data_IF_498065918592
#
_entry.id   IF_498065918592
#
_cell.length_a   1.000
_cell.length_b   1.000
_cell.length_c   1.000
_cell.angle_alpha   90.00
_cell.angle_beta   90.00
_cell.angle_gamma   90.00
#
_symmetry.space_group_name_H-M   'P 1'
#
loop_
_entity.id
_entity.type
_entity.pdbx_description
1 polymer ?
#
# COMPACT_ATOMS: atom_id res chain seq x y z
N UNK A 1 16.85 4.26 -5.56
CA UNK A 1 17.10 4.60 -4.43
C UNK A 1 17.86 3.11 -4.32
N UNK A 2 17.61 1.82 -4.71
CA UNK A 2 18.27 0.72 -4.51
C UNK A 2 19.50 0.18 -4.78
N UNK A 3 19.76 0.82 -5.85
CA UNK A 3 21.22 0.67 -6.62
C UNK A 3 22.15 1.94 -5.90
N UNK A 4 21.91 3.07 -5.90
CA UNK A 4 22.65 3.47 -4.78
C UNK A 4 23.25 3.13 -3.38
N UNK A 5 22.20 2.66 -3.00
CA UNK A 5 22.42 1.72 -1.32
C UNK A 5 23.59 0.82 -1.55
N UNK A 6 23.03 0.19 -2.57
CA UNK A 6 24.34 -1.18 -3.19
C UNK A 6 25.37 -0.95 -2.97
N UNK A 7 25.75 0.45 -4.17
CA UNK A 7 26.82 0.81 -4.15
C UNK A 7 27.85 1.39 -3.63
N UNK A 8 26.91 2.18 -2.32
CA UNK A 8 27.36 2.66 -0.94
C UNK A 8 27.77 1.65 0.14
N UNK A 9 27.35 0.23 -0.42
CA UNK A 9 27.43 -0.92 0.75
C UNK A 9 28.39 -1.68 0.37
N UNK A 10 29.06 -2.07 -1.38
CA UNK A 10 30.14 -2.11 -1.97
C UNK A 10 31.34 -1.39 -1.89
N UNK A 11 30.96 0.03 -1.48
CA UNK A 11 31.96 0.95 -1.27
C UNK A 11 32.25 1.07 0.08
N UNK A 12 31.36 0.59 1.25
CA UNK A 12 31.87 0.77 2.08
C UNK A 12 32.81 -0.77 2.57
N UNK A 13 32.08 -2.05 2.11
CA UNK A 13 33.42 -3.29 2.13
C UNK A 13 35.00 -3.02 1.43
N UNK A 14 34.69 -2.14 0.27
CA UNK A 14 36.18 -1.67 0.24
C UNK A 14 37.00 -0.62 1.04
N UNK A 15 36.27 0.16 1.70
CA UNK A 15 36.89 0.96 3.07
C UNK A 15 37.30 0.32 4.14
N UNK A 16 36.83 -0.76 3.96
CA UNK A 16 36.96 -1.77 5.20
C UNK A 16 37.98 -2.52 5.02
N UNK A 17 38.23 -2.75 3.87
CA UNK A 17 39.62 -3.84 3.01
C UNK A 17 40.53 -2.60 3.24
N UNK A 18 40.36 -1.45 2.88
CA UNK A 18 41.51 -0.44 2.74
C UNK A 18 42.15 0.09 4.10
N UNK A 19 41.13 -0.33 4.91
CA UNK A 19 41.64 0.69 6.85
C UNK A 19 42.49 -1.05 6.96
N UNK A 20 42.04 -2.34 6.92
CA UNK A 20 43.20 -3.65 7.26
C UNK A 20 44.39 -3.67 6.64
N UNK A 21 44.29 -3.13 5.20
CA UNK A 21 44.84 -3.23 4.28
C UNK A 21 46.44 -1.64 4.62
N UNK A 22 45.32 -0.80 5.21
CA UNK A 22 46.68 0.63 5.82
C UNK A 22 46.42 0.81 7.03
N UNK A 23 45.89 -0.50 7.81
CA UNK A 23 46.86 -0.44 9.17
C UNK A 23 48.38 -0.97 9.44
N UNK A 24 48.96 -0.27 9.92
CA UNK A 24 49.90 -0.76 9.97
C UNK A 24 50.41 -2.06 11.25
N UNK A 25 49.60 -2.95 11.35
CA UNK A 25 49.14 -4.08 12.11
C UNK A 25 49.56 -5.27 11.26
N UNK A 26 50.61 -6.10 11.33
CA UNK A 26 50.89 -7.40 10.86
C UNK A 26 49.52 -8.20 11.12
N UNK A 27 48.85 -8.93 9.96
CA UNK A 27 48.17 -9.40 10.05
C UNK A 27 48.74 -10.82 9.32
N UNK A 28 48.66 -11.56 10.56
CA UNK A 28 49.66 -12.85 10.32
C UNK A 28 49.38 -13.91 9.29
N UNK A 29 48.76 -13.60 8.38
CA UNK A 29 48.12 -14.00 7.33
C UNK A 29 50.18 -13.97 6.11
N UNK A 30 50.09 -15.67 6.44
CA UNK A 30 51.75 -16.06 5.98
C UNK A 30 51.78 -15.73 4.31
N UNK A 31 50.89 -15.34 3.22
CA UNK A 31 51.38 -15.08 2.10
C UNK A 31 51.12 -14.20 1.40
N UNK A 32 50.87 -12.73 2.57
CA UNK A 32 50.73 -11.25 1.94
C UNK A 32 51.41 -10.35 2.34
N UNK A 33 52.41 -10.74 2.68
CA UNK A 33 53.72 -10.23 3.81
C UNK A 33 54.16 -8.84 2.82
N UNK A 34 54.79 -9.27 1.74
CA UNK A 34 54.79 -8.19 0.61
C UNK A 34 54.14 -7.12 0.19
N UNK A 35 53.31 -7.22 0.16
CA UNK A 35 52.16 -6.18 -0.40
C UNK A 35 52.19 -5.22 0.51
N UNK A 36 52.18 -5.73 1.70
CA UNK A 36 51.60 -4.34 3.13
C UNK A 36 52.84 -3.67 2.93
N UNK A 37 54.30 -3.44 3.19
CA UNK A 37 55.41 -2.87 3.57
C UNK A 37 55.82 -1.69 2.99
N UNK A 38 55.27 -0.93 1.73
CA UNK A 38 56.30 0.20 0.76
C UNK A 38 55.79 1.38 1.28
N UNK A 39 54.54 1.47 2.04
CA UNK A 39 54.52 3.16 1.82
C UNK A 39 53.77 3.81 3.27
N UNK A 40 54.64 4.17 3.46
CA UNK A 40 53.96 4.54 5.13
C UNK A 40 53.51 5.63 5.04
N UNK A 41 53.77 6.77 4.49
CA UNK A 41 53.18 8.38 4.08
C UNK A 41 51.63 7.86 3.05
N UNK A 42 51.63 7.50 2.38
CA UNK A 42 50.48 6.94 1.68
C UNK A 42 49.32 5.99 2.06
N UNK A 43 49.70 4.92 3.29
CA UNK A 43 49.20 3.92 3.99
C UNK A 43 48.32 5.06 5.14
N UNK A 44 48.93 5.85 5.64
CA UNK A 44 48.25 7.06 6.55
C UNK A 44 46.97 7.51 5.50
N UNK A 45 47.53 8.15 4.64
CA UNK A 45 46.58 9.02 4.05
C UNK A 45 45.23 7.97 3.25
N UNK A 46 45.70 6.45 2.74
CA UNK A 46 44.50 6.12 2.69
C UNK A 46 43.42 5.59 3.76
N UNK A 47 43.88 5.28 4.90
CA UNK A 47 43.52 4.95 6.19
C UNK A 47 42.65 6.23 6.88
N UNK A 48 43.22 7.36 6.67
CA UNK A 48 42.20 8.19 7.32
C UNK A 48 41.16 8.82 6.11
N UNK A 49 41.17 8.56 4.78
CA UNK A 49 40.03 8.57 3.48
C UNK A 49 39.17 7.74 4.14
N UNK A 50 39.11 6.27 4.05
CA UNK A 50 38.98 5.27 4.25
C UNK A 50 37.77 5.52 5.53
N UNK A 51 38.18 5.93 6.87
CA UNK A 51 37.73 5.83 8.01
C UNK A 51 36.94 7.24 7.83
N UNK A 52 37.36 8.20 7.11
CA UNK A 52 36.30 9.24 6.77
C UNK A 52 34.92 8.85 6.27
N UNK A 53 35.18 8.35 4.96
CA UNK A 53 34.57 7.42 4.47
C UNK A 53 33.42 6.39 4.92
N UNK A 54 34.26 5.73 5.38
CA UNK A 54 33.40 4.29 6.25
C UNK A 54 32.40 5.27 7.34
N UNK A 55 32.73 6.54 8.34
CA UNK A 55 31.95 6.99 8.93
C UNK A 55 31.14 7.83 8.25
N UNK A 56 31.05 8.22 7.21
CA UNK A 56 30.11 8.89 6.35
C UNK A 56 28.90 7.76 6.11
N UNK A 57 29.44 6.85 5.66
CA UNK A 57 28.40 5.77 4.90
C UNK A 57 27.34 5.32 5.59
N UNK A 58 27.93 5.15 7.11
CA UNK A 58 27.18 4.87 8.20
C UNK A 58 26.29 5.87 8.98
N UNK A 59 26.85 7.49 8.73
CA UNK A 59 26.17 8.37 9.09
C UNK A 59 24.62 8.05 8.34
N UNK A 60 25.19 8.19 6.65
CA UNK A 60 23.53 7.99 5.85
C UNK A 60 23.25 7.13 6.23
N UNK A 61 23.25 5.48 6.36
CA UNK A 61 22.73 4.72 6.94
C UNK A 61 21.80 4.48 8.18
N UNK A 62 21.93 5.69 9.01
CA UNK A 62 21.46 5.79 10.51
C UNK A 62 20.47 6.95 10.49
N UNK A 63 21.06 8.18 9.98
CA UNK A 63 20.57 9.40 9.70
C UNK A 63 19.60 9.33 8.98
N UNK A 64 19.31 8.67 7.63
CA UNK A 64 18.72 8.99 6.14
C UNK A 64 17.77 7.76 5.80
N UNK A 65 18.55 6.69 5.71
CA UNK A 65 18.08 5.40 5.47
C UNK A 65 16.97 4.57 6.12
N UNK A 66 17.77 4.35 7.67
CA UNK A 66 16.76 3.41 8.77
C UNK A 66 15.87 4.64 8.98
N UNK A 67 15.27 5.94 9.40
CA UNK A 67 14.28 6.48 9.35
C UNK A 67 13.51 6.46 8.09
N UNK A 68 13.73 6.88 6.70
CA UNK A 68 13.03 6.41 5.73
C UNK A 68 12.02 5.52 5.73
N UNK A 69 13.29 4.18 5.63
CA UNK A 69 12.48 2.61 5.88
C UNK A 69 11.40 2.50 6.82
N UNK A 70 11.68 2.85 7.74
CA UNK A 70 10.58 2.88 8.80
C UNK A 70 9.40 3.88 9.07
N UNK A 71 9.75 5.07 8.38
CA UNK A 71 8.75 5.84 7.63
C UNK A 71 7.91 5.04 6.60
N UNK A 72 8.28 4.72 5.87
CA UNK A 72 7.51 3.77 4.54
C UNK A 72 6.81 2.65 5.18
N UNK A 73 7.33 2.11 6.19
CA UNK A 73 6.59 0.94 6.58
C UNK A 73 5.67 1.36 7.16
N UNK A 74 5.73 2.14 8.17
CA UNK A 74 4.37 3.17 8.93
C UNK A 74 3.66 3.52 8.03
N UNK A 75 3.68 4.21 7.47
CA UNK A 75 2.75 4.64 6.05
C UNK A 75 1.69 3.89 5.12
N UNK A 76 2.61 2.62 4.53
CA UNK A 76 2.19 1.82 3.95
C UNK A 76 1.18 0.54 5.01
N UNK A 77 1.53 0.31 6.21
CA UNK A 77 0.75 -0.37 6.77
C UNK A 77 -0.08 0.07 7.74
N UNK A 78 0.08 1.34 7.62
CA UNK A 78 -1.51 2.60 8.12
C UNK A 78 -2.34 2.22 6.81
N UNK A 79 -1.86 2.52 5.61
CA UNK A 79 -2.55 2.62 4.57
C UNK A 79 -3.60 1.40 4.65
N UNK A 80 -2.60 0.23 4.65
CA UNK A 80 -3.70 -1.10 4.55
C UNK A 80 -4.46 -1.15 5.61
N UNK A 81 -4.29 -0.66 6.37
CA UNK A 81 -5.50 -0.74 7.50
C UNK A 81 -6.23 0.01 7.42
N UNK A 82 -6.31 1.22 6.90
CA UNK A 82 -6.86 2.07 6.40
C UNK A 82 -8.11 1.45 5.31
N UNK A 83 -7.45 1.21 4.11
CA UNK A 83 -8.40 0.18 3.16
C UNK A 83 -9.24 -0.81 3.73
N UNK A 84 -8.69 -1.78 5.27
CA UNK A 84 -9.49 -2.59 4.96
C UNK A 84 -11.26 -2.11 6.31
N UNK A 85 -10.47 -0.82 6.82
CA UNK A 85 -11.52 -0.51 7.48
C UNK A 85 -12.69 0.21 6.57
N UNK A 86 -11.87 1.04 5.52
CA UNK A 86 -13.00 1.59 4.91
C UNK A 86 -13.80 0.51 3.74
N UNK A 87 -13.08 -0.59 3.38
CA UNK A 87 -14.13 -1.98 3.16
C UNK A 87 -15.21 -2.06 3.90
N UNK A 88 -14.77 -2.13 5.34
CA UNK A 88 -15.85 -2.76 6.12
C UNK A 88 -16.99 -1.41 6.79
N UNK A 89 -16.30 -0.55 6.50
CA UNK A 89 -17.47 0.19 6.52
C UNK A 89 -18.65 0.47 5.56
N UNK A 90 -17.70 0.18 4.21
CA UNK A 90 -18.88 0.54 3.02
C UNK A 90 -20.04 -1.02 3.22
N UNK A 91 -19.52 -2.01 3.43
CA UNK A 91 -20.47 -2.87 3.92
C UNK A 91 -21.00 -3.05 5.10
N UNK A 92 -20.89 -1.94 6.24
CA UNK A 92 -22.09 -1.49 7.41
C UNK A 92 -22.95 -0.92 6.94
N UNK A 93 -22.76 0.46 6.25
CA UNK A 93 -23.36 1.08 5.32
C UNK A 93 -24.28 0.15 4.55
N UNK A 94 -23.64 -0.71 3.69
CA UNK A 94 -24.60 -1.61 2.73
C UNK A 94 -25.56 -2.84 3.20
N UNK A 95 -25.19 -3.24 4.36
CA UNK A 95 -25.69 -4.12 5.23
C UNK A 95 -27.10 -3.08 5.98
N UNK A 96 -26.90 -2.50 6.82
CA UNK A 96 -27.81 -1.12 7.11
C UNK A 96 -28.75 -0.53 6.12
N UNK A 97 -28.41 -0.40 4.81
CA UNK A 97 -29.23 0.11 4.09
C UNK A 97 -29.97 -1.04 3.42
N UNK A 98 -29.49 -2.52 3.36
CA UNK A 98 -30.22 -3.55 2.71
C UNK A 98 -31.83 -3.67 3.69
N UNK A 99 -30.96 -3.58 5.18
CA UNK A 99 -32.07 -4.44 6.56
C UNK A 99 -32.85 -3.41 6.58
N UNK A 100 -33.07 -1.81 6.58
CA UNK A 100 -34.05 -0.76 6.28
C UNK A 100 -35.20 -1.23 5.83
N UNK A 101 -34.91 -1.94 4.83
CA UNK A 101 -35.95 -2.44 3.54
C UNK A 101 -36.39 -3.66 4.05
N UNK A 102 -35.67 -4.91 5.10
CA UNK A 102 -36.02 -6.19 4.87
C UNK A 102 -36.37 -6.63 6.28
N UNK A 103 -37.60 -6.69 6.76
CA UNK A 103 -37.81 -6.44 8.13
C UNK A 103 -37.58 -8.43 8.94
N UNK A 104 -36.83 -9.47 8.17
CA UNK A 104 -36.28 -10.44 8.56
C UNK A 104 -34.49 -10.27 8.73
N UNK A 105 -33.92 -10.24 10.17
CA UNK A 105 -33.07 -9.99 10.66
C UNK A 105 -32.41 -11.48 10.24
N UNK A 106 -31.27 -11.38 9.75
CA UNK A 106 -29.90 -12.25 9.64
C UNK A 106 -29.09 -11.61 10.10
N UNK A 107 -28.27 -11.44 11.35
CA UNK A 107 -27.73 -10.64 11.99
C UNK A 107 -26.12 -11.55 11.38
N UNK A 108 -25.59 -10.96 10.03
CA UNK A 108 -24.41 -11.59 9.00
C UNK A 108 -23.05 -10.61 9.90
N UNK A 109 -22.01 -11.64 10.38
CA UNK A 109 -21.10 -10.92 10.67
C UNK A 109 -20.36 -10.16 9.24
N UNK A 110 -20.33 -8.66 9.21
CA UNK A 110 -19.43 -8.32 8.57
C UNK A 110 -17.81 -8.25 8.52
N UNK A 111 -17.47 -9.05 9.31
CA UNK A 111 -16.03 -9.19 8.99
C UNK A 111 -15.83 -10.29 8.40
N UNK A 112 -16.71 -11.27 7.74
CA UNK A 112 -16.98 -12.42 7.04
C UNK A 112 -17.10 -11.58 5.50
N UNK A 113 -17.57 -10.42 5.36
CA UNK A 113 -17.85 -10.17 4.12
C UNK A 113 -16.87 -9.05 3.79
N UNK A 114 -15.88 -8.85 4.45
CA UNK A 114 -14.73 -8.24 3.76
C UNK A 114 -13.76 -9.20 2.58
N UNK A 115 -14.04 -10.44 3.02
CA UNK A 115 -14.28 -11.59 1.72
C UNK A 115 -14.70 -11.40 0.72
N UNK A 116 -14.10 -11.04 -0.26
CA UNK A 116 -14.72 -10.63 -1.52
C UNK A 116 -15.66 -11.70 -1.95
N UNK A 117 -14.71 -13.30 -1.86
CA UNK A 117 -16.03 -14.10 -2.34
C UNK A 117 -17.11 -14.39 -1.51
N UNK A 118 -16.80 -14.19 -0.37
CA UNK A 118 -18.22 -14.31 0.96
C UNK A 118 -19.58 -13.10 0.86
N UNK A 119 -18.30 -12.22 0.21
CA UNK A 119 -19.39 -10.70 -0.10
C UNK A 119 -20.35 -11.24 -1.43
N UNK A 120 -19.11 -11.95 -2.43
CA UNK A 120 -20.18 -11.71 -3.81
C UNK A 120 -21.48 -12.91 -3.79
N UNK A 121 -21.15 -14.27 -2.71
CA UNK A 121 -22.21 -15.21 -2.33
C UNK A 121 -23.54 -14.68 -1.91
N UNK A 122 -22.96 -14.01 -0.71
CA UNK A 122 -23.76 -13.15 0.19
C UNK A 122 -25.16 -12.68 -0.22
N UNK A 123 -24.60 -11.41 -1.29
CA UNK A 123 -25.23 -10.27 -2.19
C UNK A 123 -26.11 -10.81 -3.63
N UNK A 124 -25.27 -11.77 -4.18
CA UNK A 124 -25.95 -12.74 -5.65
C UNK A 124 -27.32 -13.60 -4.88
N UNK A 125 -27.47 -13.98 -3.54
CA UNK A 125 -28.57 -14.81 -3.05
C UNK A 125 -29.62 -14.29 -3.27
N UNK A 126 -30.50 -14.78 -3.80
CA UNK A 126 -32.38 -14.13 -4.16
C UNK A 126 -32.79 -14.18 -3.30
N UNK A 127 -33.67 -13.00 -2.60
CA UNK A 127 -34.53 -12.58 -2.06
C UNK A 127 -36.00 -12.97 -2.36
N UNK A 128 -36.41 -12.26 -3.35
CA UNK A 128 -37.67 -12.89 -4.27
C UNK A 128 -37.48 -13.58 -5.46
N UNK A 129 -38.22 -13.94 -6.45
CA UNK A 129 -37.87 -14.46 -7.73
C UNK A 129 -37.09 -13.75 -8.45
N UNK A 130 -37.36 -12.26 -8.23
CA UNK A 130 -36.62 -11.38 -9.69
C UNK A 130 -35.44 -10.33 -8.99
N UNK A 131 -35.21 -10.89 -7.45
CA UNK A 131 -34.33 -9.65 -6.78
C UNK A 131 -33.39 -10.50 -5.65
N UNK A 132 -32.21 -10.58 -5.92
CA UNK A 132 -31.04 -10.72 -5.18
C UNK A 132 -31.05 -9.72 -4.13
N UNK A 133 -29.88 -9.71 -3.27
CA UNK A 133 -29.74 -8.85 -2.00
C UNK A 133 -29.51 -7.44 -2.59
N UNK A 134 -28.66 -7.53 -3.47
CA UNK A 134 -28.04 -6.75 -4.13
C UNK A 134 -28.98 -5.40 -4.73
N UNK A 135 -29.94 -6.45 -4.94
CA UNK A 135 -30.89 -5.53 -6.30
C UNK A 135 -31.92 -4.73 -5.29
N UNK A 136 -31.90 -5.54 -3.63
CA UNK A 136 -32.49 -4.77 -3.00
C UNK A 136 -31.93 -3.85 -2.20
N UNK A 137 -30.34 -3.71 -1.90
CA UNK A 137 -29.74 -2.70 -1.59
C UNK A 137 -30.45 -1.33 -2.20
N UNK A 138 -29.99 -1.89 -3.26
CA UNK A 138 -29.44 -0.40 -4.92
C UNK A 138 -31.20 -0.01 -4.49
N UNK A 139 -32.28 -0.40 -4.40
CA UNK A 139 -33.33 -0.03 -4.37
C UNK A 139 -33.97 0.88 -3.07
N UNK A 140 -33.24 0.49 -1.90
CA UNK A 140 -33.25 1.26 -1.17
C UNK A 140 -32.55 1.79 -0.34
N UNK A 141 -31.49 2.38 -1.50
CA UNK A 141 -30.33 3.85 -1.29
C UNK A 141 -31.18 4.98 -1.45
N UNK A 142 -31.07 5.70 -0.28
CA UNK A 142 -31.65 7.33 0.19
C UNK A 142 -30.59 8.09 0.20
N UNK A 143 -30.68 9.28 0.34
CA UNK A 143 -29.79 10.39 0.17
C UNK A 143 -28.56 10.11 1.57
N UNK A 144 -29.31 10.12 2.46
CA UNK A 144 -29.20 9.37 3.73
C UNK A 144 -27.81 8.36 3.70
N UNK A 145 -27.93 7.48 3.32
CA UNK A 145 -27.38 6.20 2.81
C UNK A 145 -26.06 6.66 1.47
N UNK A 146 -26.37 7.13 0.76
CA UNK A 146 -25.55 7.67 -0.23
C UNK A 146 -24.29 8.96 0.32
N UNK A 147 -25.06 9.44 0.91
CA UNK A 147 -24.30 10.43 1.60
C UNK A 147 -22.99 10.07 2.27
N UNK A 148 -23.37 8.77 3.44
CA UNK A 148 -23.01 8.44 4.24
C UNK A 148 -21.62 7.28 3.32
N UNK A 149 -21.86 6.69 2.72
CA UNK A 149 -21.36 5.68 1.42
C UNK A 149 -19.90 6.80 1.12
N UNK A 150 -20.56 8.35 0.72
CA UNK A 150 -19.80 9.26 -0.02
C UNK A 150 -18.57 9.82 1.27
N UNK A 151 -18.92 9.79 2.12
CA UNK A 151 -18.18 10.58 3.73
C UNK A 151 -16.71 8.86 3.37
N UNK A 152 -17.18 8.11 3.59
CA UNK A 152 -15.95 6.88 3.52
C UNK A 152 -14.98 6.71 2.69
N UNK A 153 -15.76 7.25 1.06
CA UNK A 153 -14.97 7.69 -0.37
C UNK A 153 -13.87 8.98 0.04
N UNK A 154 -14.41 9.80 0.40
CA UNK A 154 -13.67 11.13 0.93
C UNK A 154 -12.40 10.79 1.76
N UNK A 155 -12.62 10.16 2.75
CA UNK A 155 -12.02 9.15 4.24
C UNK A 155 -11.00 8.48 3.68
N UNK A 156 -10.82 7.57 2.57
CA UNK A 156 -10.01 6.79 1.68
C UNK A 156 -9.68 7.75 0.50
N UNK A 157 -9.51 8.89 0.39
CA UNK A 157 -9.43 9.24 -0.79
C UNK A 157 -7.99 10.10 0.27
N UNK A 158 -8.51 10.77 1.14
CA UNK A 158 -7.08 11.08 2.24
C UNK A 158 -6.08 10.15 2.59
N UNK A 159 -6.60 8.87 2.68
CA UNK A 159 -5.54 7.81 3.24
C UNK A 159 -4.68 7.38 1.67
N UNK A 160 -5.50 7.56 0.52
CA UNK A 160 -4.56 7.58 -0.69
C UNK A 160 -3.45 9.08 -0.61
N UNK A 161 -4.32 10.03 -0.68
CA UNK A 161 -3.11 11.46 -0.87
C UNK A 161 -2.49 11.11 0.49
N UNK A 162 -2.20 10.87 1.23
CA UNK A 162 -1.55 11.26 2.64
C UNK A 162 -0.20 9.49 2.05
N UNK A 163 -0.59 8.55 1.54
CA UNK A 163 0.25 7.81 0.90
C UNK A 163 1.09 8.14 -0.18
N UNK A 164 0.91 8.90 -1.31
CA UNK A 164 0.88 9.05 -2.83
C UNK A 164 2.16 10.20 -2.08
N UNK A 165 1.84 10.96 -1.18
CA UNK A 165 2.64 11.85 -0.56
C UNK A 165 3.89 11.77 0.16
N UNK A 166 4.34 10.27 0.83
CA UNK A 166 4.90 10.05 1.84
C UNK A 166 6.08 8.80 1.22
N UNK A 167 4.90 8.30 -0.14
CA UNK A 167 6.19 6.90 -0.87
C UNK A 167 5.71 6.80 -2.07
N UNK A 168 7.09 7.07 -2.54
CA UNK A 168 7.06 6.71 -4.09
C UNK A 168 6.84 5.28 -4.11
N UNK A 169 6.16 5.47 -4.96
CA UNK A 169 5.28 4.14 -5.89
C UNK A 169 6.07 3.72 -6.99
N UNK A 170 6.43 2.56 -6.96
CA UNK A 170 7.47 2.08 -7.95
C UNK A 170 6.86 1.38 -9.18
N UNK A 171 5.71 0.78 -9.28
CA UNK A 171 4.34 0.27 -9.78
C UNK A 171 3.80 0.98 -10.74
N UNK A 172 3.90 1.58 -11.68
CA UNK A 172 2.79 2.33 -12.58
C UNK A 172 1.36 1.99 -12.58
N UNK A 173 0.68 0.56 -12.80
CA UNK A 173 -0.58 0.32 -12.48
C UNK A 173 -1.16 0.65 -11.30
N UNK A 174 -0.48 0.24 -10.17
CA UNK A 174 -0.78 0.77 -8.61
C UNK A 174 -0.84 2.25 -8.09
N UNK A 175 0.36 3.12 -9.15
CA UNK A 175 0.11 4.42 -9.08
C UNK A 175 -1.33 5.30 -9.92
N UNK A 176 -1.75 4.58 -10.92
CA UNK A 176 -2.34 5.10 -11.75
C UNK A 176 -3.80 4.75 -11.41
N UNK A 177 -4.10 3.65 -10.86
CA UNK A 177 -5.16 3.31 -9.71
C UNK A 177 -5.48 4.31 -8.82
N UNK A 178 -4.54 4.51 -8.08
CA UNK A 178 -4.65 5.38 -6.46
C UNK A 178 -4.70 6.61 -7.14
N UNK A 179 -4.03 6.91 -8.32
CA UNK A 179 -4.21 8.37 -8.68
C UNK A 179 -5.81 8.42 -9.51
N UNK A 180 -6.26 7.42 -10.01
CA UNK A 180 -7.81 7.50 -10.80
C UNK A 180 -8.83 7.39 -9.53
N UNK A 181 -8.26 6.57 -8.34
CA UNK A 181 -9.73 6.79 -7.05
C UNK A 181 -9.47 8.15 -6.54
N UNK A 182 -8.65 8.98 -6.92
CA UNK A 182 -8.62 10.46 -6.67
C UNK A 182 -9.97 10.75 -7.39
N UNK A 183 -9.75 10.89 -8.20
CA UNK A 183 -10.43 11.39 -9.54
C UNK A 183 -11.95 11.19 -9.75
N UNK A 184 -11.81 9.50 -9.33
CA UNK A 184 -13.23 8.96 -8.99
C UNK A 184 -14.34 9.76 -8.11
N UNK A 185 -13.25 9.81 -6.61
CA UNK A 185 -14.12 10.46 -5.35
C UNK A 185 -14.82 11.84 -5.74
N UNK A 186 -13.73 12.52 -6.79
CA UNK A 186 -14.58 13.97 -7.37
C UNK A 186 -15.55 13.78 -7.78
N UNK A 187 -15.70 12.82 -9.48
CA UNK A 187 -17.02 12.43 -9.65
C UNK A 187 -18.24 12.27 -8.90
N UNK A 188 -17.99 11.11 -8.02
CA UNK A 188 -18.97 10.87 -6.73
C UNK A 188 -19.34 11.79 -6.08
N UNK A 189 -18.49 12.99 -5.91
CA UNK A 189 -19.05 14.30 -4.92
C UNK A 189 -20.82 15.13 -5.60
N UNK A 190 -20.57 14.84 -6.83
CA UNK A 190 -21.94 15.27 -7.48
C UNK A 190 -22.74 14.43 -7.95
N UNK A 191 -23.04 13.23 -7.30
CA UNK A 191 -23.88 11.98 -7.44
C UNK A 191 -25.48 12.48 -6.78
N UNK A 192 -26.04 12.44 -7.62
CA UNK A 192 -27.40 12.60 -7.06
C UNK A 192 -28.60 11.39 -7.36
N UNK A 193 -29.11 11.04 -6.49
CA UNK A 193 -30.25 9.42 -6.80
C UNK A 193 -30.60 9.93 -7.56
N UNK A 194 -31.57 9.07 -8.50
CA UNK A 194 -32.44 8.79 -9.65
C UNK A 194 -31.67 9.75 -10.94
N UNK A 195 -30.15 9.52 -11.11
CA UNK A 195 -29.34 9.88 -12.89
C UNK A 195 -28.41 8.56 -13.54
N UNK A 196 -28.06 8.48 -14.37
CA UNK A 196 -27.47 7.29 -14.94
C UNK A 196 -26.06 7.00 -14.14
N UNK A 197 -25.44 7.98 -13.39
CA UNK A 197 -24.65 7.94 -12.33
C UNK A 197 -24.96 6.86 -11.15
N UNK A 198 -25.80 6.64 -10.84
CA UNK A 198 -26.23 5.64 -9.87
C UNK A 198 -25.47 3.90 -10.17
N UNK A 199 -25.87 3.90 -12.00
CA UNK A 199 -25.56 2.60 -12.28
C UNK A 199 -24.12 2.32 -12.30
N UNK A 200 -23.11 4.14 -12.27
CA UNK A 200 -21.83 4.15 -12.48
C UNK A 200 -21.31 4.22 -11.03
N UNK A 201 -21.89 4.21 -9.95
CA UNK A 201 -21.80 4.03 -8.23
C UNK A 201 -21.64 2.68 -7.69
N UNK A 202 -23.14 2.13 -8.01
CA UNK A 202 -23.16 0.62 -7.97
C UNK A 202 -22.32 -0.57 -8.83
N UNK A 203 -21.75 -0.08 -9.61
CA UNK A 203 -20.65 -0.48 -10.20
C UNK A 203 -19.56 -0.41 -9.71
N UNK A 204 -19.49 0.86 -9.39
CA UNK A 204 -17.80 1.11 -8.07
C UNK A 204 -17.80 0.20 -7.38
N UNK A 205 -18.72 0.25 -6.35
CA UNK A 205 -18.82 0.11 -4.80
C UNK A 205 -18.76 -1.52 -5.28
N UNK A 206 -19.50 -2.59 -6.11
CA UNK A 206 -19.29 -3.85 -6.55
C UNK A 206 -17.64 -4.31 -7.12
N UNK A 207 -17.46 -3.54 -7.97
CA UNK A 207 -15.61 -4.02 -7.77
C UNK A 207 -14.82 -3.69 -6.88
N UNK A 208 -14.72 -2.70 -6.19
CA UNK A 208 -13.95 -2.79 -4.97
C UNK A 208 -14.42 -3.89 -4.11
N UNK A 209 -15.49 -4.11 -3.52
CA UNK A 209 -16.06 -4.99 -2.82
C UNK A 209 -15.91 -6.48 -3.07
N UNK A 210 -16.41 -6.70 -4.40
CA UNK A 210 -16.27 -7.95 -4.84
C UNK A 210 -15.00 -8.47 -5.67
N UNK A 211 -14.06 -8.09 -5.29
CA UNK A 211 -12.56 -7.95 -6.63
C UNK A 211 -13.46 -8.39 -8.05
N UNK A 212 -14.03 -7.21 -8.98
CA UNK A 212 -14.11 -7.68 -10.14
C UNK A 212 -13.58 -6.18 -11.14
N UNK A 213 -13.47 -6.57 -12.12
CA UNK A 213 -12.16 -5.77 -12.94
C UNK A 213 -13.25 -5.58 -14.27
N UNK A 214 -13.52 -4.45 -14.41
CA UNK A 214 -14.28 -4.60 -15.71
C UNK A 214 -13.66 -5.30 -17.44
N UNK A 215 -12.89 -4.71 -16.85
CA UNK A 215 -11.67 -5.36 -18.47
C UNK A 215 -10.75 -6.32 -18.03
N UNK A 216 -10.95 -7.20 -17.07
CA UNK A 216 -10.68 -8.43 -16.68
C UNK A 216 -11.17 -9.63 -15.97
N UNK A 217 -12.75 -9.27 -15.72
CA UNK A 217 -13.98 -10.19 -15.56
C UNK A 217 -13.24 -9.98 -13.60
N UNK A 218 -13.87 -11.39 -13.02
CA UNK A 218 -13.36 -11.37 -11.11
C UNK A 218 -12.15 -11.52 -11.30
N UNK A 219 -11.05 -10.72 -10.36
CA UNK A 219 -9.85 -11.18 -10.45
C UNK A 219 -9.86 -12.20 -8.94
N UNK A 220 -8.71 -12.57 -8.92
CA UNK A 220 -8.35 -13.70 -7.68
C UNK A 220 -9.04 -12.17 -6.26
N UNK A 221 -9.16 -13.30 -5.60
CA UNK A 221 -9.58 -12.56 -3.94
C UNK A 221 -8.78 -11.66 -3.59
N UNK A 222 -8.72 -10.73 -2.96
CA UNK A 222 -7.77 -10.06 -2.59
C UNK A 222 -7.20 -9.10 -3.58
N UNK A 223 -7.15 -8.83 -4.42
CA UNK A 223 -6.43 -7.91 -5.73
C UNK A 223 -5.89 -6.64 -5.34
N UNK A 224 -6.38 -6.26 -4.48
CA UNK A 224 -6.26 -4.75 -4.35
C UNK A 224 -5.43 -4.52 -2.97
N UNK A 225 -5.95 -5.75 -2.00
CA UNK A 225 -4.96 -5.76 -0.72
C UNK A 225 -3.81 -6.62 -1.01
N UNK A 226 -3.44 -7.53 -2.27
CA UNK A 226 -2.40 -7.89 -2.89
C UNK A 226 -1.52 -7.10 -3.35
N UNK A 227 -2.66 -6.13 -4.16
CA UNK A 227 -1.50 -4.81 -4.65
C UNK A 227 -0.89 -3.90 -3.94
N UNK A 228 -1.57 -3.88 -2.79
CA UNK A 228 -1.42 -2.64 -1.97
C UNK A 228 -0.08 -2.97 -0.94
N UNK A 229 -0.37 -4.64 -0.97
CA UNK A 229 1.30 -5.11 -0.28
C UNK A 229 2.20 -5.62 -0.87
N UNK A 230 1.82 -4.89 -2.56
CA UNK A 230 3.18 -4.51 -3.42
C UNK A 230 3.77 -3.47 -3.29
N UNK A 231 3.35 -2.27 -2.97
CA UNK A 231 3.69 -1.34 -2.76
C UNK A 231 5.08 -0.72 -1.87
#
# INVERSE_FOLDING_TARGET
MRYINYSLLVMGLLCIFLLIKSSGEVVEISGIRYIFQGFNFGNTMIFTLSSGMLVSIWFYFLVVYLPQNQKKKRVKANFLSQYIEFRRQLILHILNTYNKGNISESYVDTDLLIDSDKFKAYFKEYVTESQNRWHVFLNNLDEEALAEILIEFEAFKEAVSYLLNNVEIENNNIFSFLHNFNAISISLKNTKLYDDRDKQFARLLWEILASFSFMGGYQENNHFEKMFKKI
#
